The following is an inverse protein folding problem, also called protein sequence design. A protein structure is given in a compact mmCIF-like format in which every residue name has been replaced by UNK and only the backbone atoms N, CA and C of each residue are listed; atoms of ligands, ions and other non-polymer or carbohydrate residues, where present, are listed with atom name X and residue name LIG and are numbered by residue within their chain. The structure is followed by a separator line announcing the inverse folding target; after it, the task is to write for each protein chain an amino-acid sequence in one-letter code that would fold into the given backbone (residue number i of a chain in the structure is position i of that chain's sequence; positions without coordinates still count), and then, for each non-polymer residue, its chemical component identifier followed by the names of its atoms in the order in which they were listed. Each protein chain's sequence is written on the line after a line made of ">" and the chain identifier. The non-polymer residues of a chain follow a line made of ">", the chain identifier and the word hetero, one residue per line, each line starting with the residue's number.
data_IF_028367886840
#
_entry.id   IF_028367886840
#
_cell.length_a   1.000
_cell.length_b   1.000
_cell.length_c   1.000
_cell.angle_alpha   90.00
_cell.angle_beta   90.00
_cell.angle_gamma   90.00
#
_symmetry.space_group_name_H-M   'P 1'
#
loop_
_entity.id
_entity.type
_entity.pdbx_description
1 polymer ?
#
# COMPACT_ATOMS: atom_id res chain seq x y z
N UNK A 1 21.76 -7.84 -37.61
CA UNK A 1 22.36 -6.30 -37.88
C UNK A 1 21.65 -5.26 -37.32
N UNK A 2 20.48 -5.60 -37.53
CA UNK A 2 19.55 -3.81 -37.81
C UNK A 2 19.27 -3.52 -36.76
N UNK A 3 19.31 -4.38 -35.57
CA UNK A 3 19.07 -3.76 -33.64
C UNK A 3 20.44 -2.19 -33.43
N UNK A 4 21.19 -2.42 -34.07
CA UNK A 4 22.31 -1.41 -33.34
C UNK A 4 22.15 -0.08 -34.34
N UNK A 5 21.32 -0.17 -35.42
CA UNK A 5 21.16 1.27 -36.68
C UNK A 5 20.22 2.45 -35.92
N UNK A 6 19.34 1.58 -35.16
CA UNK A 6 18.40 2.04 -34.63
C UNK A 6 18.81 3.17 -32.97
N UNK A 7 19.57 2.45 -32.23
CA UNK A 7 19.33 3.23 -31.25
C UNK A 7 20.62 4.33 -31.64
N UNK A 8 21.79 4.19 -32.26
CA UNK A 8 22.39 5.37 -32.93
C UNK A 8 21.48 7.01 -33.57
N UNK A 9 20.81 6.14 -34.24
CA UNK A 9 19.80 6.92 -35.02
C UNK A 9 19.36 8.08 -34.08
N UNK A 10 18.07 7.61 -32.68
CA UNK A 10 17.57 7.96 -31.39
C UNK A 10 18.85 8.60 -31.06
N UNK A 11 20.20 8.28 -30.33
CA UNK A 11 21.21 9.22 -29.90
C UNK A 11 21.15 10.48 -30.68
N UNK A 12 21.46 10.27 -31.81
CA UNK A 12 21.37 11.66 -32.58
C UNK A 12 20.47 12.54 -32.71
N UNK A 13 19.21 12.30 -32.40
CA UNK A 13 18.47 12.48 -32.77
C UNK A 13 17.33 13.85 -31.09
N UNK A 14 17.97 12.89 -29.96
CA UNK A 14 17.38 14.14 -28.77
C UNK A 14 19.14 13.73 -28.08
N UNK A 15 19.77 14.50 -27.87
CA UNK A 15 20.62 15.24 -27.16
C UNK A 15 20.92 14.87 -25.61
N UNK A 16 21.31 14.20 -25.15
CA UNK A 16 21.51 13.38 -23.34
C UNK A 16 21.22 14.92 -22.91
N UNK A 17 21.39 15.83 -22.84
CA UNK A 17 21.31 17.29 -22.40
C UNK A 17 19.71 17.31 -21.95
N UNK A 18 19.01 16.88 -22.77
CA UNK A 18 17.53 17.00 -22.53
C UNK A 18 17.24 16.49 -21.37
N UNK A 19 17.87 15.79 -20.71
CA UNK A 19 17.17 14.72 -19.69
C UNK A 19 17.76 15.42 -18.76
N UNK A 20 19.00 16.76 -18.70
CA UNK A 20 19.21 17.58 -17.36
C UNK A 20 18.33 18.16 -16.72
N UNK A 21 17.24 19.04 -17.04
CA UNK A 21 16.05 19.84 -16.02
C UNK A 21 15.38 18.04 -15.23
N UNK A 22 15.05 17.49 -16.05
CA UNK A 22 14.64 15.93 -14.81
C UNK A 22 15.31 15.53 -13.93
N UNK A 23 16.81 15.68 -14.47
CA UNK A 23 17.71 14.67 -13.40
C UNK A 23 18.49 15.70 -12.40
N UNK A 24 18.52 17.57 -12.45
CA UNK A 24 18.42 18.24 -11.84
C UNK A 24 17.31 18.33 -10.65
N UNK A 25 16.14 18.59 -10.95
CA UNK A 25 15.12 18.14 -10.61
C UNK A 25 14.91 16.51 -9.23
N UNK A 26 15.64 15.92 -10.21
CA UNK A 26 15.46 14.36 -9.12
C UNK A 26 16.82 14.55 -8.32
N UNK A 27 17.86 14.88 -8.50
CA UNK A 27 19.01 14.77 -8.42
C UNK A 27 19.24 16.14 -6.66
N UNK A 28 18.48 16.99 -6.72
CA UNK A 28 18.25 18.02 -5.78
C UNK A 28 17.24 17.56 -5.03
N UNK A 29 16.32 17.47 -5.26
CA UNK A 29 14.72 17.01 -4.52
C UNK A 29 14.56 15.24 -3.79
N UNK A 30 15.65 14.07 -4.46
CA UNK A 30 15.16 13.03 -4.23
C UNK A 30 16.75 12.56 -3.56
N UNK A 31 17.69 12.70 -4.69
CA UNK A 31 18.90 11.93 -3.90
C UNK A 31 19.96 12.96 -3.05
N UNK A 32 19.73 14.16 -3.07
CA UNK A 32 20.25 14.71 -1.97
C UNK A 32 19.55 14.58 -0.58
N UNK A 33 18.33 14.92 -0.56
CA UNK A 33 17.90 14.48 1.18
C UNK A 33 17.85 12.79 0.89
N UNK A 34 17.97 12.14 0.02
CA UNK A 34 18.21 10.74 0.73
C UNK A 34 19.33 10.55 1.37
N UNK A 35 20.71 10.73 0.39
CA UNK A 35 22.10 10.62 1.15
C UNK A 35 22.28 11.41 2.84
N UNK A 36 21.05 12.25 2.39
CA UNK A 36 21.24 13.07 3.85
C UNK A 36 20.59 12.57 4.90
N UNK A 37 19.70 11.89 4.50
CA UNK A 37 19.17 11.40 5.95
C UNK A 37 19.98 9.93 6.20
N UNK A 38 20.46 9.12 5.68
CA UNK A 38 21.64 8.66 5.66
C UNK A 38 22.82 9.14 6.46
N UNK A 39 23.14 9.94 6.21
CA UNK A 39 24.32 10.62 7.08
C UNK A 39 23.43 10.90 8.51
N UNK A 40 22.12 11.96 8.61
CA UNK A 40 21.88 12.36 9.78
C UNK A 40 20.98 11.08 10.52
N UNK A 41 20.87 10.44 9.91
CA UNK A 41 20.52 8.65 10.58
C UNK A 41 21.94 8.62 11.61
N UNK A 42 22.95 8.51 11.65
CA UNK A 42 24.53 7.97 12.18
C UNK A 42 24.63 9.09 13.25
N UNK A 43 23.71 10.24 13.35
CA UNK A 43 24.31 11.52 14.32
C UNK A 43 22.83 11.45 15.02
N UNK A 44 22.95 11.96 16.25
CA UNK A 44 22.10 12.31 17.11
C UNK A 44 21.81 13.88 16.88
N UNK A 45 21.41 14.35 16.46
CA UNK A 45 20.85 15.58 15.55
C UNK A 45 19.17 15.92 16.00
N UNK A 46 19.46 17.28 16.63
CA UNK A 46 18.73 18.01 17.30
C UNK A 46 18.70 19.08 16.11
N UNK A 47 17.32 20.22 16.69
CA UNK A 47 17.50 21.24 15.54
C UNK A 47 18.91 22.33 15.73
N UNK A 48 19.63 22.10 16.66
CA UNK A 48 20.92 22.85 16.81
C UNK A 48 22.14 22.49 16.82
N UNK A 49 22.26 21.10 16.73
CA UNK A 49 23.62 20.55 16.77
C UNK A 49 23.08 18.94 16.07
N UNK A 50 24.46 18.53 15.68
CA UNK A 50 24.28 17.24 14.78
C UNK A 50 25.60 16.43 15.03
N UNK A 51 25.81 15.56 16.15
CA UNK A 51 26.86 15.12 17.01
C UNK A 51 27.00 13.56 15.78
N UNK A 52 27.95 13.45 15.00
CA UNK A 52 28.04 12.13 15.12
C UNK A 52 28.23 11.02 15.99
N UNK A 53 27.49 9.03 15.77
CA UNK A 53 27.04 8.69 16.93
C UNK A 53 27.25 7.35 16.34
N UNK A 54 27.22 7.02 15.23
CA UNK A 54 27.74 5.80 14.24
C UNK A 54 26.01 4.88 14.48
N UNK A 55 26.09 3.93 14.72
CA UNK A 55 24.99 3.29 14.85
C UNK A 55 24.41 3.02 16.16
N UNK A 56 24.16 4.07 16.99
CA UNK A 56 23.34 3.93 18.29
C UNK A 56 22.07 4.28 18.19
N UNK A 57 21.65 5.30 17.44
CA UNK A 57 20.22 5.35 16.56
C UNK A 57 19.92 3.59 16.73
N UNK A 58 20.20 3.05 15.44
CA UNK A 58 19.67 1.80 14.63
C UNK A 58 19.96 0.62 15.86
N UNK A 59 20.75 0.64 17.46
CA UNK A 59 20.54 -0.11 18.24
C UNK A 59 20.08 0.49 19.40
N UNK A 60 19.05 1.83 19.41
CA UNK A 60 18.15 2.32 19.98
C UNK A 60 16.46 1.91 19.32
N UNK A 61 16.63 2.04 18.26
CA UNK A 61 15.65 1.38 17.32
C UNK A 61 15.32 0.04 17.72
N UNK A 62 16.00 -0.86 17.67
CA UNK A 62 16.09 -2.31 17.74
C UNK A 62 15.56 -2.84 19.23
N UNK A 63 16.11 -1.97 19.66
CA UNK A 63 15.49 -2.20 21.34
C UNK A 63 14.71 -1.85 21.98
N UNK A 64 13.65 -0.81 21.54
CA UNK A 64 12.84 -0.18 22.56
C UNK A 64 11.84 -0.81 21.76
N UNK A 65 10.93 -1.13 22.54
CA UNK A 65 9.80 -2.06 22.26
C UNK A 65 8.30 -1.56 21.50
N UNK A 66 8.34 -0.09 21.70
CA UNK A 66 7.18 0.80 20.75
C UNK A 66 7.83 0.94 18.66
N UNK A 67 9.21 0.91 18.76
CA UNK A 67 9.59 1.09 17.19
C UNK A 67 9.32 -0.60 16.95
N UNK A 68 9.83 -1.32 17.53
CA UNK A 68 10.04 -2.71 17.14
C UNK A 68 8.39 -3.06 17.25
N UNK A 69 6.93 -3.20 17.84
CA UNK A 69 5.83 -3.00 17.36
C UNK A 69 5.32 -2.48 16.21
N UNK A 70 5.82 -1.07 16.35
CA UNK A 70 5.58 -0.43 14.89
C UNK A 70 6.03 -1.09 13.53
N UNK A 71 6.81 -1.65 13.99
CA UNK A 71 7.74 -2.41 12.92
C UNK A 71 7.29 -3.71 11.97
N UNK A 72 6.30 -4.36 13.50
CA UNK A 72 5.99 -5.77 13.33
C UNK A 72 4.52 -5.50 12.68
N UNK A 73 3.98 -4.14 13.05
CA UNK A 73 2.57 -4.04 12.96
C UNK A 73 2.20 -3.40 11.54
N UNK A 74 3.22 -3.11 10.76
CA UNK A 74 3.53 -2.58 9.74
C UNK A 74 3.48 -4.02 8.52
N UNK A 75 4.55 -4.79 8.80
CA UNK A 75 4.17 -5.88 8.09
C UNK A 75 2.98 -6.58 7.77
N UNK A 76 2.03 -6.75 9.82
CA UNK A 76 1.08 -7.50 9.67
C UNK A 76 -0.43 -6.02 8.64
N UNK A 77 -0.13 -5.13 8.64
CA UNK A 77 -1.12 -4.13 8.29
C UNK A 77 -0.32 -3.90 6.37
N UNK A 78 0.05 -4.49 6.30
CA UNK A 78 0.78 -4.66 4.52
C UNK A 78 0.80 -5.68 3.93
N UNK A 79 0.60 -6.90 4.79
CA UNK A 79 0.11 -8.67 3.87
C UNK A 79 -0.99 -8.60 4.38
N UNK A 80 -1.91 -8.05 5.02
CA UNK A 80 -3.69 -8.27 5.44
C UNK A 80 -4.23 -6.73 4.12
N UNK A 81 -3.99 -5.86 4.51
CA UNK A 81 -4.66 -4.99 3.89
C UNK A 81 -4.13 -5.35 2.07
N UNK A 82 -3.19 -5.74 2.01
CA UNK A 82 -2.46 -6.08 0.06
C UNK A 82 -3.40 -7.43 -0.01
N UNK A 83 -3.60 -8.28 0.96
CA UNK A 83 -4.32 -9.92 0.66
C UNK A 83 -5.96 -9.66 0.60
N UNK A 84 -6.30 -8.56 1.69
CA UNK A 84 -8.21 -8.48 1.52
C UNK A 84 -8.01 -8.18 0.17
N UNK A 85 -7.16 -6.93 -0.43
CA UNK A 85 -7.58 -6.06 -1.60
C UNK A 85 -7.39 -6.93 -2.40
N UNK A 86 -6.93 -8.23 -3.05
CA UNK A 86 -6.81 -9.01 -3.82
C UNK A 86 -7.84 -10.28 -3.84
N UNK A 87 -7.79 -10.30 -3.00
CA UNK A 87 -9.23 -11.46 -3.01
C UNK A 87 -10.74 -11.15 -2.87
N UNK A 88 -11.25 -9.59 -2.60
CA UNK A 88 -12.62 -8.69 -2.69
C UNK A 88 -12.22 -8.31 -4.22
N UNK A 89 -11.13 -7.34 -4.36
CA UNK A 89 -11.00 -6.88 -5.62
C UNK A 89 -11.33 -7.65 -6.92
N UNK A 90 -10.70 -8.95 -7.36
CA UNK A 90 -10.68 -10.16 -8.17
C UNK A 90 -11.94 -10.47 -8.50
N UNK A 91 -12.98 -10.65 -7.51
CA UNK A 91 -14.12 -11.37 -8.14
C UNK A 91 -15.11 -10.21 -8.30
N UNK A 92 -14.98 -8.72 -7.87
CA UNK A 92 -15.75 -8.06 -8.40
C UNK A 92 -15.32 -7.70 -9.28
N UNK A 93 -13.84 -7.66 -9.86
CA UNK A 93 -13.44 -7.28 -11.25
C UNK A 93 -14.83 -8.12 -12.30
N UNK A 94 -13.95 -9.84 -12.07
CA UNK A 94 -15.08 -10.62 -12.92
C UNK A 94 -16.54 -10.34 -12.74
N UNK A 95 -16.83 -10.14 -11.69
CA UNK A 95 -18.47 -9.09 -11.93
C UNK A 95 -18.89 -7.96 -12.90
N UNK A 96 -17.33 -7.07 -12.72
CA UNK A 96 -18.04 -6.09 -13.47
C UNK A 96 -17.68 -6.11 -14.77
N UNK A 97 -17.11 -6.88 -14.84
CA UNK A 97 -16.39 -7.63 -16.50
C UNK A 97 -17.20 -8.44 -17.38
N UNK A 98 -18.52 -8.83 -16.54
CA UNK A 98 -19.71 -9.73 -17.37
C UNK A 98 -20.46 -8.89 -17.49
N UNK A 99 -21.63 -9.91 -17.87
CA UNK A 99 -22.75 -8.99 -18.78
C UNK A 99 -23.53 -8.71 -17.63
N UNK A 100 -23.21 -7.79 -17.05
CA UNK A 100 -24.48 -7.21 -15.55
C UNK A 100 -25.49 -5.85 -16.24
N UNK A 101 -26.57 -5.99 -15.31
CA UNK A 101 -27.16 -4.11 -15.39
C UNK A 101 -26.49 -3.86 -14.69
N UNK A 102 -26.65 -2.17 -15.21
CA UNK A 102 -25.94 -1.23 -14.26
C UNK A 102 -24.37 -1.15 -13.99
N UNK A 103 -23.27 -2.20 -14.66
CA UNK A 103 -22.40 -2.09 -14.37
C UNK A 103 -21.27 -0.81 -13.91
N UNK A 104 -21.66 0.08 -15.02
CA UNK A 104 -21.14 1.25 -15.13
C UNK A 104 -21.47 2.30 -13.57
N UNK A 105 -22.75 1.94 -13.28
CA UNK A 105 -23.08 2.64 -11.64
C UNK A 105 -22.58 2.00 -10.55
N UNK A 106 -22.28 0.79 -10.53
CA UNK A 106 -21.40 -0.17 -9.41
C UNK A 106 -20.21 -0.11 -9.64
N UNK A 107 -19.27 0.08 -10.69
CA UNK A 107 -17.93 0.53 -10.80
C UNK A 107 -17.88 2.04 -10.25
N UNK A 108 -18.49 2.88 -10.36
CA UNK A 108 -18.49 4.39 -9.84
C UNK A 108 -18.90 4.28 -8.20
N UNK A 109 -19.96 3.73 -7.82
CA UNK A 109 -20.07 3.32 -6.32
C UNK A 109 -18.63 3.00 -5.87
N UNK A 110 -17.98 1.77 -6.50
CA UNK A 110 -17.01 0.87 -6.20
C UNK A 110 -15.80 1.86 -5.79
N UNK A 111 -15.44 2.68 -6.93
CA UNK A 111 -13.89 3.19 -7.06
C UNK A 111 -14.84 4.96 -6.16
N UNK A 112 -15.69 5.04 -5.66
CA UNK A 112 -16.10 6.68 -5.02
C UNK A 112 -14.85 6.76 -3.49
N UNK A 113 -14.61 5.79 -2.91
CA UNK A 113 -14.04 6.11 -1.88
C UNK A 113 -12.83 6.26 -2.08
N UNK A 114 -11.79 5.98 -3.48
CA UNK A 114 -10.51 6.08 -3.43
C UNK A 114 -10.63 7.95 -4.03
N UNK A 115 -11.70 8.60 -4.34
CA UNK A 115 -11.60 9.62 -4.68
C UNK A 115 -11.14 10.96 -3.60
N UNK A 116 -12.22 10.18 -2.24
CA UNK A 116 -12.06 10.85 -0.96
C UNK A 116 -10.71 10.93 -0.51
N UNK A 117 -10.78 12.47 0.20
CA UNK A 117 -9.23 11.97 1.21
C UNK A 117 -8.78 11.03 2.04
N UNK A 118 -8.08 10.73 2.33
CA UNK A 118 -7.88 9.78 3.14
C UNK A 118 -7.61 10.39 4.89
N UNK A 119 -7.65 11.35 5.01
CA UNK A 119 -8.01 11.90 6.76
C UNK A 119 -9.00 11.96 6.92
N UNK A 120 -10.08 12.69 5.91
CA UNK A 120 -11.37 12.65 5.59
C UNK A 120 -12.00 11.38 5.91
N UNK A 121 -11.95 10.58 5.29
CA UNK A 121 -12.07 9.11 5.29
C UNK A 121 -11.87 8.63 6.88
N UNK A 122 -10.83 9.00 7.60
CA UNK A 122 -10.35 8.51 8.32
C UNK A 122 -11.07 8.81 10.05
N UNK A 123 -11.49 10.65 9.96
CA UNK A 123 -12.24 11.54 10.49
C UNK A 123 -13.78 11.08 10.38
N UNK A 124 -13.79 10.48 9.77
CA UNK A 124 -15.43 9.83 9.43
C UNK A 124 -15.75 8.52 10.20
N UNK A 125 -14.71 7.37 10.01
CA UNK A 125 -14.46 6.11 10.36
C UNK A 125 -14.47 6.03 11.84
N UNK A 126 -13.94 7.15 12.11
CA UNK A 126 -13.43 7.07 13.47
C UNK A 126 -14.68 7.46 14.73
N UNK A 127 -15.63 8.23 14.12
CA UNK A 127 -16.92 8.70 14.50
C UNK A 127 -17.81 7.40 14.42
N UNK A 128 -17.86 7.04 13.19
CA UNK A 128 -19.03 5.61 12.68
C UNK A 128 -18.81 4.41 13.72
N UNK A 129 -16.77 4.16 14.37
CA UNK A 129 -16.77 2.76 15.18
C UNK A 129 -16.70 3.89 16.12
N UNK A 130 -17.01 5.03 16.71
CA UNK A 130 -17.07 5.22 18.61
C UNK A 130 -18.21 4.29 18.66
N UNK A 131 -18.34 3.66 20.63
CA UNK A 131 -18.75 2.52 20.77
C UNK A 131 -19.89 2.94 21.62
N UNK A 132 -20.04 4.15 21.72
CA UNK A 132 -21.53 4.15 22.38
C UNK A 132 -22.51 5.07 21.31
N UNK A 133 -21.69 5.60 20.41
CA UNK A 133 -23.10 6.88 19.74
C UNK A 133 -22.60 6.54 18.36
N UNK A 134 -21.53 5.59 18.11
CA UNK A 134 -21.05 5.24 16.44
C UNK A 134 -22.58 4.73 15.55
N UNK A 135 -22.59 5.02 14.88
CA UNK A 135 -23.38 4.07 13.71
C UNK A 135 -23.20 2.78 13.48
N UNK A 136 -22.18 2.18 13.47
CA UNK A 136 -21.53 0.81 12.92
C UNK A 136 -22.29 0.35 14.32
N UNK A 137 -21.83 0.72 15.40
CA UNK A 137 -22.44 -0.06 16.60
C UNK A 137 -23.90 0.16 16.69
N UNK A 138 -24.66 1.38 16.59
CA UNK A 138 -26.21 0.96 16.32
C UNK A 138 -26.61 0.07 15.61
N UNK A 139 -26.04 0.01 14.47
CA UNK A 139 -26.76 -0.77 13.32
C UNK A 139 -26.69 -2.55 14.35
N UNK A 140 -25.37 -2.76 14.44
CA UNK A 140 -24.93 -3.90 15.07
C UNK A 140 -26.31 -4.21 16.26
N UNK A 141 -26.88 -3.49 17.11
CA UNK A 141 -27.25 -3.31 18.43
C UNK A 141 -28.94 -3.93 17.76
N UNK A 142 -28.75 -2.84 16.65
CA UNK A 142 -30.52 -3.42 15.93
C UNK A 142 -30.79 -4.93 15.59
N UNK A 143 -28.91 -5.75 14.91
CA UNK A 143 -29.80 -7.12 14.77
C UNK A 143 -28.78 -7.88 16.21
N UNK A 144 -28.98 -7.33 17.07
CA UNK A 144 -28.60 -7.77 18.34
C UNK A 144 -27.17 -8.21 18.21
N UNK A 145 -25.75 -8.06 17.50
CA UNK A 145 -24.71 -8.39 17.43
C UNK A 145 -24.06 -7.70 18.29
N UNK A 146 -22.36 -8.34 19.14
CA UNK A 146 -21.77 -7.24 19.52
C UNK A 146 -21.08 -5.83 19.43
N UNK A 147 -21.21 -5.18 20.31
CA UNK A 147 -20.92 -3.72 19.78
C UNK A 147 -19.43 -3.69 20.29
N UNK A 148 -18.33 -4.34 19.40
CA UNK A 148 -17.14 -3.97 20.02
C UNK A 148 -16.66 -2.26 19.72
N UNK A 149 -15.78 -2.29 20.87
CA UNK A 149 -14.66 -1.11 21.05
C UNK A 149 -13.60 -0.98 20.13
N UNK A 150 -14.01 -0.70 18.84
CA UNK A 150 -13.30 -1.44 16.75
C UNK A 150 -11.74 0.05 17.79
N UNK A 151 -11.96 0.71 18.14
CA UNK A 151 -10.56 1.50 18.18
C UNK A 151 -10.42 1.93 19.52
N UNK A 152 -10.22 1.25 20.40
CA UNK A 152 -10.17 1.33 21.67
C UNK A 152 -9.75 0.40 22.40
N UNK A 153 -9.87 -0.99 21.74
CA UNK A 153 -9.35 -2.16 22.04
C UNK A 153 -8.15 -2.76 21.48
N UNK A 154 -6.98 -2.79 22.20
CA UNK A 154 -5.69 -2.92 21.74
C UNK A 154 -5.77 -4.33 20.78
N UNK A 155 -6.40 -5.04 20.72
CA UNK A 155 -6.59 -6.21 19.90
C UNK A 155 -7.26 -5.69 18.21
N UNK A 156 -8.11 -5.03 19.05
CA UNK A 156 -8.69 -4.84 17.14
C UNK A 156 -8.37 -3.13 16.42
N UNK A 157 -7.97 -2.80 17.08
CA UNK A 157 -7.55 -1.18 16.95
C UNK A 157 -6.51 -1.49 15.21
N UNK A 158 -6.00 -2.43 15.07
CA UNK A 158 -5.26 -1.86 13.93
C UNK A 158 -5.59 -2.52 12.62
N UNK A 159 -6.59 -4.34 13.32
CA UNK A 159 -7.47 -4.70 11.93
C UNK A 159 -8.70 -3.73 11.74
N UNK A 160 -9.11 -2.93 12.26
CA UNK A 160 -10.50 -1.56 12.28
C UNK A 160 -9.76 -1.18 11.33
N UNK A 161 -8.61 -0.20 11.28
CA UNK A 161 -7.79 0.43 10.55
C UNK A 161 -7.63 -0.05 9.14
N UNK A 162 -7.31 -1.07 8.97
CA UNK A 162 -6.99 -2.06 8.24
C UNK A 162 -8.05 -2.43 7.15
N UNK A 163 -9.11 -2.63 7.75
CA UNK A 163 -10.80 -2.77 7.50
C UNK A 163 -11.01 -1.66 6.55
N UNK A 164 -11.02 0.03 6.98
CA UNK A 164 -11.64 1.21 6.48
C UNK A 164 -10.38 1.00 5.04
N UNK A 165 -9.13 0.74 5.55
CA UNK A 165 -8.09 1.14 3.97
C UNK A 165 -8.36 0.13 3.01
N UNK A 166 -9.00 -1.15 3.39
CA UNK A 166 -9.23 -2.36 2.12
C UNK A 166 -10.21 -1.60 1.59
N UNK A 167 -11.20 -0.83 2.30
CA UNK A 167 -12.66 -0.59 1.85
C UNK A 167 -12.40 0.60 0.74
N UNK A 168 -11.74 1.51 1.15
CA UNK A 168 -11.01 2.88 0.33
C UNK A 168 -10.20 2.43 -0.69
N UNK A 169 -9.66 1.37 -1.03
CA UNK A 169 -8.71 0.87 -1.52
C UNK A 169 -8.96 -0.47 -2.94
N UNK A 170 -9.76 -0.88 -2.07
CA UNK A 170 -10.25 -1.93 -3.34
C UNK A 170 -10.40 -1.46 -4.72
N UNK A 171 -11.27 -0.16 -4.93
CA UNK A 171 -11.63 0.53 -5.95
C UNK A 171 -10.67 0.25 -7.09
N UNK A 172 -9.00 0.94 -6.87
CA UNK A 172 -8.31 0.84 -7.26
C UNK A 172 -7.91 -0.88 -8.16
N UNK A 173 -7.72 -1.89 -6.96
CA UNK A 173 -7.19 -3.18 -7.31
C UNK A 173 -8.04 -3.88 -7.63
N UNK A 174 -9.63 -3.38 -8.16
CA UNK A 174 -10.61 -3.85 -9.06
C UNK A 174 -10.51 -3.55 -10.46
N UNK A 175 -10.00 -1.81 -10.87
CA UNK A 175 -9.82 -1.42 -12.10
C UNK A 175 -8.71 -2.02 -12.50
N UNK A 176 -7.31 -2.57 -11.75
CA UNK A 176 -6.45 -3.20 -12.65
C UNK A 176 -7.10 -4.31 -12.66
N UNK A 177 -7.75 -5.26 -12.04
CA UNK A 177 -8.02 -6.39 -12.23
C UNK A 177 -8.96 -6.49 -13.81
N UNK A 178 -9.69 -5.31 -13.53
CA UNK A 178 -10.87 -5.50 -14.87
C UNK A 178 -9.91 -5.40 -16.20
N UNK A 179 -8.65 -4.48 -16.17
CA UNK A 179 -8.26 -4.34 -16.99
C UNK A 179 -7.30 -5.55 -17.54
N UNK A 180 -6.55 -6.37 -17.02
CA UNK A 180 -6.03 -7.41 -16.54
C UNK A 180 -6.88 -8.65 -17.51
N UNK A 181 -8.45 -8.57 -17.05
CA UNK A 181 -9.81 -9.43 -17.75
C UNK A 181 -9.68 -9.33 -18.61
N UNK A 182 -10.07 -7.74 -19.13
CA UNK A 182 -10.01 -7.58 -20.29
C UNK A 182 -9.27 -7.52 -21.65
N UNK A 183 -8.10 -7.83 -21.29
CA UNK A 183 -6.82 -8.37 -21.88
C UNK A 183 -6.82 -9.81 -22.73
N UNK A 184 -7.63 -10.09 -22.05
CA UNK A 184 -7.62 -12.43 -22.29
C UNK A 184 -8.43 -11.96 -23.37
N UNK A 185 -8.03 -12.72 -24.37
CA UNK A 185 -8.71 -12.86 -25.39
C UNK A 185 -9.46 -13.56 -25.24
N UNK A 186 -10.90 -13.55 -26.39
CA UNK A 186 -12.09 -14.00 -26.36
C UNK A 186 -12.18 -15.47 -26.02
N UNK A 187 -11.29 -16.38 -27.33
CA UNK A 187 -11.53 -17.56 -27.43
C UNK A 187 -11.41 -18.22 -26.02
N UNK A 188 -10.47 -17.84 -25.40
CA UNK A 188 -10.51 -18.60 -24.07
C UNK A 188 -11.45 -18.85 -22.93
N UNK A 189 -12.05 -17.61 -23.17
CA UNK A 189 -13.31 -17.71 -22.15
C UNK A 189 -14.72 -18.61 -22.93
N UNK A 190 -14.63 -18.54 -24.40
CA UNK A 190 -15.54 -19.75 -25.15
C UNK A 190 -15.19 -20.80 -25.12
N UNK A 191 -13.68 -21.07 -25.05
CA UNK A 191 -13.57 -22.33 -24.66
C UNK A 191 -14.06 -23.02 -23.07
N UNK A 192 -13.82 -22.08 -21.65
CA UNK A 192 -14.35 -22.39 -20.73
C UNK A 192 -15.30 -22.57 -20.66
N UNK A 193 -16.31 -21.73 -21.55
CA UNK A 193 -17.97 -21.97 -21.35
C UNK A 193 -18.21 -23.26 -21.73
N UNK A 194 -17.96 -23.97 -22.51
CA UNK A 194 -17.80 -25.53 -23.01
C UNK A 194 -17.17 -26.60 -22.07
N UNK A 195 -16.69 -26.58 -21.18
CA UNK A 195 -15.73 -27.26 -20.35
C UNK A 195 -16.41 -27.23 -18.79
N UNK A 196 -17.41 -26.37 -18.52
CA UNK A 196 -17.65 -26.10 -17.31
C UNK A 196 -17.95 -24.72 -16.74
N UNK A 197 -18.39 -23.46 -17.39
CA UNK A 197 -19.02 -22.92 -17.23
C UNK A 197 -18.35 -22.22 -16.00
N UNK A 198 -18.76 -20.74 -14.83
CA UNK A 198 -18.31 -20.11 -14.30
C UNK A 198 -16.89 -20.54 -13.63
N UNK A 199 -17.15 -21.15 -12.89
CA UNK A 199 -15.86 -21.81 -11.77
C UNK A 199 -14.55 -22.46 -12.64
N UNK A 200 -14.73 -22.97 -13.71
CA UNK A 200 -13.89 -23.27 -14.94
C UNK A 200 -13.39 -21.82 -15.21
N UNK A 201 -14.03 -21.27 -15.59
CA UNK A 201 -13.65 -19.38 -16.40
C UNK A 201 -12.83 -19.14 -15.06
N UNK A 202 -13.08 -18.88 -13.95
CA UNK A 202 -12.37 -18.08 -12.63
C UNK A 202 -10.78 -18.66 -12.25
N UNK A 203 -10.88 -20.33 -12.55
CA UNK A 203 -9.99 -21.36 -12.10
C UNK A 203 -8.79 -21.30 -13.31
N UNK A 204 -9.10 -21.50 -14.35
CA UNK A 204 -8.19 -22.24 -15.18
C UNK A 204 -8.29 -21.03 -16.71
N UNK A 205 -9.01 -20.13 -16.22
CA UNK A 205 -8.27 -18.28 -17.50
C UNK A 205 -8.06 -17.39 -16.79
N UNK A 206 -8.99 -16.77 -15.88
CA UNK A 206 -8.92 -15.84 -14.88
C UNK A 206 -7.82 -16.03 -14.24
N UNK A 207 -7.94 -16.61 -12.98
CA UNK A 207 -6.77 -16.54 -12.03
C UNK A 207 -5.38 -16.54 -12.89
N UNK A 208 -4.71 -17.82 -13.93
CA UNK A 208 -3.78 -17.45 -14.45
C UNK A 208 -3.59 -16.65 -15.49
N UNK A 209 -4.04 -15.93 -16.36
CA UNK A 209 -3.60 -14.83 -17.13
C UNK A 209 -4.16 -13.70 -16.98
N UNK A 210 -4.78 -13.35 -15.39
CA UNK A 210 -4.88 -12.28 -15.05
C UNK A 210 -3.53 -12.11 -14.15
N UNK A 211 -2.98 -12.57 -13.97
CA UNK A 211 -1.75 -12.99 -12.97
C UNK A 211 -0.68 -11.69 -13.14
N UNK A 212 -0.22 -10.80 -14.61
CA UNK A 212 0.54 -9.79 -14.27
C UNK A 212 -0.81 -8.96 -13.36
N UNK A 213 -2.12 -8.35 -13.23
CA UNK A 213 -2.68 -7.63 -12.71
C UNK A 213 -3.16 -8.11 -11.40
N UNK A 214 -2.40 -9.45 -10.74
CA UNK A 214 -2.67 -9.70 -9.51
C UNK A 214 -1.12 -9.09 -9.24
N UNK A 215 0.01 -9.56 -9.85
CA UNK A 215 1.22 -8.80 -9.53
C UNK A 215 1.00 -7.39 -9.14
N UNK A 216 0.68 -6.50 -10.17
CA UNK A 216 0.80 -5.60 -10.09
C UNK A 216 -0.40 -4.77 -8.44
N UNK A 217 -1.70 -5.92 -8.62
CA UNK A 217 -2.33 -5.44 -7.40
C UNK A 217 -1.42 -5.33 -5.90
N UNK A 218 -1.16 -6.82 -5.70
CA UNK A 218 -0.37 -7.00 -4.48
C UNK A 218 0.75 -6.09 -4.63
N UNK A 219 1.71 -5.65 -5.60
CA UNK A 219 3.01 -5.03 -5.52
C UNK A 219 2.39 -3.50 -4.97
N UNK A 220 1.35 -2.87 -5.52
CA UNK A 220 1.27 -1.33 -5.21
C UNK A 220 0.05 -1.47 -3.97
N UNK A 221 -0.50 -2.41 -3.85
CA UNK A 221 -1.64 -2.41 -2.10
C UNK A 221 -0.11 -2.82 -0.85
N UNK A 222 0.76 -3.60 -1.49
CA UNK A 222 1.71 -4.41 -0.21
C UNK A 222 2.35 -2.83 0.09
N UNK A 223 2.88 -2.18 -0.60
CA UNK A 223 4.28 -0.85 -0.93
C UNK A 223 2.67 0.14 0.02
N UNK A 224 1.62 0.67 -0.40
CA UNK A 224 0.95 1.33 0.22
C UNK A 224 0.51 0.91 1.35
N UNK A 225 0.52 -0.32 1.75
CA UNK A 225 0.06 -0.41 3.39
C UNK A 225 1.75 -0.79 4.08
N UNK A 226 2.94 -0.99 3.24
CA UNK A 226 4.47 -0.66 4.16
C UNK A 226 4.54 0.90 5.09
N UNK A 227 4.13 1.73 3.79
CA UNK A 227 3.74 3.24 3.77
C UNK A 227 2.71 4.31 4.55
N UNK A 228 1.86 3.13 4.80
CA UNK A 228 0.59 3.45 4.82
C UNK A 228 0.94 4.51 6.71
N UNK A 229 0.30 5.96 6.41
CA UNK A 229 0.13 6.74 8.04
C UNK A 229 -1.18 7.15 8.27
N UNK A 230 -1.56 7.85 7.34
CA UNK A 230 -2.95 8.98 7.40
C UNK A 230 -4.10 8.14 8.02
N UNK A 231 -4.07 6.66 7.64
CA UNK A 231 -5.29 6.25 8.10
C UNK A 231 -5.24 6.02 9.77
N UNK A 232 -4.04 5.52 10.18
CA UNK A 232 -3.48 5.00 11.37
C UNK A 232 -3.40 6.62 11.85
N UNK A 233 -2.98 7.37 11.70
CA UNK A 233 -2.81 8.60 12.18
C UNK A 233 -3.92 9.50 12.97
N UNK A 234 -5.29 9.46 11.92
CA UNK A 234 -6.46 10.12 11.62
C UNK A 234 -7.37 9.26 12.70
N UNK A 235 -7.19 8.06 12.85
CA UNK A 235 -8.23 7.09 13.34
C UNK A 235 -7.75 6.66 14.88
N UNK A 236 -6.29 6.50 14.97
CA UNK A 236 -5.90 5.93 16.41
C UNK A 236 -4.67 6.74 16.90
N UNK A 237 -4.07 7.53 16.05
CA UNK A 237 -2.52 7.81 16.82
C UNK A 237 -2.04 6.81 17.22
N UNK A 238 -1.98 5.66 16.66
CA UNK A 238 -0.90 4.38 16.80
C UNK A 238 -1.89 3.77 18.37
N UNK A 239 -2.83 4.19 18.66
CA UNK A 239 -3.32 3.56 20.29
C UNK A 239 -4.37 2.66 20.29
N UNK A 240 -4.81 2.01 20.64
CA UNK A 240 -4.56 2.11 22.17
C UNK A 240 -3.21 1.87 22.80
N UNK A 241 -2.04 2.97 23.96
CA UNK A 241 -0.99 2.44 24.04
C UNK A 241 -0.35 2.47 22.81
N UNK A 242 0.39 1.83 21.79
CA UNK A 242 1.20 1.92 20.98
C UNK A 242 0.58 0.22 19.94
N UNK A 243 -0.77 -0.02 20.13
CA UNK A 243 -1.48 -1.85 19.68
C UNK A 243 -1.74 -1.18 18.21
N UNK A 244 -1.93 0.19 17.99
CA UNK A 244 -2.17 0.26 16.27
C UNK A 244 -0.91 0.73 15.62
N UNK A 245 0.49 1.48 16.51
CA UNK A 245 1.31 1.68 15.91
C UNK A 245 2.21 1.27 14.59
N UNK A 246 2.28 2.08 14.21
CA UNK A 246 3.13 1.57 12.26
C UNK A 246 4.33 2.07 12.63
N UNK A 247 5.03 1.37 11.62
CA UNK A 247 6.83 2.19 11.54
C UNK A 247 6.35 3.91 11.02
N UNK A 248 5.92 4.13 10.58
CA UNK A 248 5.54 5.69 9.92
C UNK A 248 5.21 6.35 10.59
N UNK A 249 4.15 5.82 11.88
CA UNK A 249 3.31 6.87 12.79
C UNK A 249 4.79 7.04 13.99
N UNK A 250 5.58 5.31 14.55
CA UNK A 250 6.31 5.96 15.61
C UNK A 250 7.45 7.01 15.23
N UNK A 251 7.92 6.67 13.34
CA UNK A 251 9.12 7.69 13.51
C UNK A 251 8.40 9.12 13.16
N UNK A 252 7.29 9.44 12.85
CA UNK A 252 6.29 10.84 13.23
C UNK A 252 6.94 11.51 14.79
N UNK A 253 5.98 10.29 15.61
CA UNK A 253 5.94 10.59 16.89
C UNK A 253 7.65 11.18 17.79
N UNK A 254 8.77 9.99 17.01
CA UNK A 254 10.16 10.38 17.31
C UNK A 254 10.12 11.74 17.14
N UNK A 255 10.44 12.35 15.61
CA UNK A 255 10.06 13.64 15.05
C UNK A 255 9.34 14.66 15.32
N UNK A 256 8.26 14.93 16.48
CA UNK A 256 7.59 15.81 17.13
C UNK A 256 8.17 15.49 18.30
N UNK A 257 9.04 14.45 18.86
CA UNK A 257 9.72 14.72 20.19
C UNK A 257 10.96 15.21 20.39
N UNK A 258 11.35 15.56 19.04
CA UNK A 258 12.81 16.29 18.49
C UNK A 258 13.69 15.25 18.60
N UNK A 259 13.72 14.46 18.31
CA UNK A 259 14.32 13.10 17.94
C UNK A 259 14.81 13.14 16.61
N UNK A 260 15.71 13.96 16.16
CA UNK A 260 15.44 13.83 14.81
C UNK A 260 16.24 12.64 13.96
N UNK A 261 17.65 12.36 14.69
CA UNK A 261 18.33 11.44 14.24
C UNK A 261 18.06 9.89 14.49
N UNK A 262 16.96 9.71 15.59
CA UNK A 262 16.04 8.69 15.91
C UNK A 262 15.28 8.31 14.55
N UNK A 263 14.30 9.53 14.43
CA UNK A 263 12.84 9.40 13.49
C UNK A 263 14.02 9.07 11.80
N UNK A 264 14.87 10.18 11.62
CA UNK A 264 15.74 9.82 10.52
C UNK A 264 16.28 8.21 10.44
N UNK A 265 16.83 7.45 11.58
CA UNK A 265 16.99 6.46 11.44
C UNK A 265 16.15 5.22 11.22
N UNK A 266 14.57 5.52 11.71
CA UNK A 266 13.76 4.69 11.26
C UNK A 266 13.11 5.21 9.74
N UNK A 267 13.59 6.34 8.99
CA UNK A 267 13.04 6.38 7.94
C UNK A 267 14.15 5.43 7.06
N UNK A 268 15.63 5.65 7.30
CA UNK A 268 16.48 4.31 6.42
C UNK A 268 15.84 2.86 6.82
N UNK A 269 15.66 2.66 7.75
CA UNK A 269 15.06 1.11 8.53
C UNK A 269 13.89 0.63 7.66
N UNK A 270 13.25 1.91 7.23
CA UNK A 270 11.54 1.86 6.12
C UNK A 270 11.93 1.60 4.87
N UNK A 271 12.87 2.17 4.43
CA UNK A 271 13.57 2.17 3.22
C UNK A 271 14.21 0.98 3.27
N UNK A 272 15.05 0.35 3.61
CA UNK A 272 15.94 -0.70 3.95
C UNK A 272 14.53 -1.96 3.90
N UNK A 273 13.39 -1.75 4.55
CA UNK A 273 12.85 -2.98 4.72
C UNK A 273 11.89 -2.91 3.33
N UNK A 274 11.11 -2.01 2.75
CA UNK A 274 10.25 -1.98 1.18
C UNK A 274 11.67 -2.27 0.75
N UNK A 275 13.06 -1.91 -0.03
CA UNK A 275 13.94 -2.47 -0.69
C UNK A 275 13.82 -4.16 -0.30
N UNK A 276 14.09 -4.78 0.84
CA UNK A 276 14.42 -5.91 0.97
C UNK A 276 13.42 -6.61 0.58
N UNK A 277 12.37 -6.38 1.07
CA UNK A 277 11.12 -7.13 0.58
C UNK A 277 10.31 -6.77 -1.21
N UNK A 278 10.37 -5.70 -1.43
CA UNK A 278 9.88 -5.57 -3.04
C UNK A 278 10.27 -5.90 -3.78
N UNK A 279 11.73 -5.58 -3.92
CA UNK A 279 12.95 -5.62 -5.11
C UNK A 279 13.24 -7.50 -5.34
N UNK A 280 12.63 -8.42 -4.76
CA UNK A 280 12.49 -9.85 -4.95
C UNK A 280 11.68 -9.77 -5.42
N UNK A 281 10.32 -9.26 -4.52
CA UNK A 281 8.92 -10.06 -5.06
C UNK A 281 8.59 -9.15 -6.84
N UNK A 282 9.11 -7.96 -7.20
CA UNK A 282 9.58 -7.52 -8.33
C UNK A 282 10.20 -8.33 -9.24
N UNK A 283 11.32 -9.02 -9.10
CA UNK A 283 12.28 -9.67 -9.56
C UNK A 283 11.46 -11.16 -10.12
N UNK A 284 10.87 -11.74 -8.31
CA UNK A 284 10.43 -12.85 -8.94
C UNK A 284 9.01 -12.60 -9.81
N UNK A 285 8.29 -11.86 -9.67
CA UNK A 285 7.41 -11.48 -10.50
C UNK A 285 7.47 -11.06 -12.28
N UNK A 286 8.18 -10.40 -12.52
CA UNK A 286 9.14 -10.06 -13.48
C UNK A 286 9.22 -11.31 -14.45
N UNK A 287 10.35 -12.60 -13.69
CA UNK A 287 10.75 -13.29 -14.23
C UNK A 287 9.46 -14.37 -14.52
N UNK A 288 8.20 -13.94 -14.33
CA UNK A 288 7.33 -14.94 -14.60
C UNK A 288 5.84 -14.13 -15.25
N UNK A 289 6.26 -12.92 -16.01
CA UNK A 289 5.35 -12.30 -16.67
C UNK A 289 5.10 -13.01 -18.19
N UNK A 290 3.51 -13.05 -18.46
CA UNK A 290 3.26 -13.63 -19.72
C UNK A 290 2.96 -12.59 -20.37
N UNK A 291 4.06 -12.51 -21.83
CA UNK A 291 3.71 -11.82 -22.94
C UNK A 291 2.16 -12.23 -23.70
N UNK A 292 0.74 -12.18 -23.72
CA UNK A 292 -0.02 -12.28 -24.06
C UNK A 292 -0.28 -11.63 -25.16
#
# INVERSE_FOLDING_TARGET
>A
MQSNTRSRAVQRTYPNWFYLPAALVFGIFFLVPTVLAFYFSLTRWTLFDATFIGLENYYTFLNDPMLMTGLRNTIIYAVLTSGLKVIIALPLAMLLTSNIRFKGFYRSVIFFPVLVSTVAVGITFSTLMQPSTGLINTALAFFGLPQPNWLGNPSLALYSVALVDVWKGVGIAMVIFMAGILSIPQDYFEAARLEGGTWVKFRHVIVPLARNATFTVILLSFIGGLRSFDLIWTMTHGGPGFASDVLTSVIYKEYQAGFYGLSTAGNVVLFILVTIIVYPLMRYFNSRELEL
#
